data_IF_447555625779
#
_entry.id   IF_447555625779
#
_cell.length_a   1.000
_cell.length_b   1.000
_cell.length_c   1.000
_cell.angle_alpha   90.00
_cell.angle_beta   90.00
_cell.angle_gamma   90.00
#
_symmetry.space_group_name_H-M   'P 1'
#
loop_
_entity.id
_entity.type
_entity.pdbx_description
1 polymer ?
#
# COMPACT_ATOMS: atom_id res chain seq x y z
N UNK A 1 -4.21 10.85 7.81
CA UNK A 1 -3.64 11.68 6.54
C UNK A 1 -3.60 10.64 5.55
N UNK A 2 -2.53 9.67 5.75
CA UNK A 2 -2.10 8.00 4.86
C UNK A 2 -3.06 7.64 4.48
N UNK A 3 -4.09 7.07 4.92
CA UNK A 3 -5.21 6.28 4.85
C UNK A 3 -5.99 6.52 3.82
N UNK A 4 -6.34 7.61 4.32
CA UNK A 4 -7.56 8.85 3.41
C UNK A 4 -7.26 8.79 2.08
N UNK A 5 -5.59 8.90 2.17
CA UNK A 5 -4.87 9.70 0.69
C UNK A 5 -4.64 8.08 0.11
N UNK A 6 -4.94 6.80 0.54
CA UNK A 6 -4.17 5.42 -0.04
C UNK A 6 -5.85 5.30 -0.23
N UNK A 7 -6.82 5.64 0.37
CA UNK A 7 -8.24 5.16 -0.03
C UNK A 7 -8.74 5.89 -0.98
N UNK A 8 -8.31 7.39 -1.39
CA UNK A 8 -8.65 8.19 -2.25
C UNK A 8 -7.74 7.27 -3.79
N UNK A 9 -6.52 7.22 -3.59
CA UNK A 9 -5.87 6.87 -4.90
C UNK A 9 -6.79 5.23 -5.04
N UNK A 10 -7.00 4.26 -4.55
CA UNK A 10 -7.66 3.08 -4.72
C UNK A 10 -9.10 3.49 -5.44
N UNK A 11 -9.74 4.58 -5.07
CA UNK A 11 -11.42 4.80 -5.09
C UNK A 11 -10.69 5.31 -7.21
N UNK A 12 -9.36 5.97 -7.69
CA UNK A 12 -9.00 6.29 -8.44
C UNK A 12 -9.01 4.90 -9.39
N UNK A 13 -8.30 4.46 -9.29
CA UNK A 13 -7.72 2.86 -9.94
C UNK A 13 -9.07 1.91 -10.42
N UNK A 14 -10.02 1.99 -9.66
CA UNK A 14 -11.04 1.63 -9.47
C UNK A 14 -12.19 2.24 -10.58
N UNK A 15 -11.95 3.99 -10.55
CA UNK A 15 -12.54 4.41 -11.84
C UNK A 15 -11.93 4.49 -13.33
N UNK A 16 -9.99 4.30 -13.07
CA UNK A 16 -9.72 3.82 -14.41
C UNK A 16 -9.84 2.28 -14.77
N UNK A 17 -10.58 1.70 -13.95
CA UNK A 17 -10.83 0.08 -14.55
C UNK A 17 -11.84 0.25 -15.04
N UNK A 18 -12.68 0.97 -14.57
CA UNK A 18 -14.21 0.58 -14.64
C UNK A 18 -14.43 1.62 -15.86
N UNK A 19 -13.87 2.53 -16.48
CA UNK A 19 -13.24 3.34 -17.44
C UNK A 19 -14.57 4.49 -17.15
N UNK A 20 -14.52 4.88 -15.99
CA UNK A 20 -15.00 6.30 -15.30
C UNK A 20 -13.94 7.26 -15.26
N UNK A 21 -14.13 8.22 -15.40
CA UNK A 21 -13.41 9.46 -14.77
C UNK A 21 -12.48 9.82 -13.60
N UNK A 22 -11.32 9.89 -13.22
CA UNK A 22 -10.80 9.91 -12.27
C UNK A 22 -11.38 11.38 -11.76
N UNK A 23 -11.78 11.35 -10.07
CA UNK A 23 -12.51 12.54 -9.40
C UNK A 23 -11.41 13.48 -8.88
N UNK A 24 -9.86 12.32 -8.15
CA UNK A 24 -9.13 13.61 -7.67
C UNK A 24 -7.65 13.17 -8.58
N UNK A 25 -7.27 13.22 -9.63
CA UNK A 25 -6.15 13.33 -10.28
C UNK A 25 -5.23 13.95 -9.68
N UNK A 26 -4.66 14.80 -9.16
CA UNK A 26 -3.97 15.49 -8.48
C UNK A 26 -3.50 14.94 -7.40
N UNK A 27 -3.94 13.90 -6.55
CA UNK A 27 -3.93 12.70 -6.02
C UNK A 27 -3.03 11.44 -6.27
N UNK A 28 -2.61 11.09 -7.64
CA UNK A 28 -2.18 10.10 -8.57
C UNK A 28 -0.55 10.93 -8.59
N UNK A 29 0.07 10.75 -7.68
CA UNK A 29 1.62 11.44 -8.45
C UNK A 29 2.08 11.27 -9.98
N UNK A 30 1.97 12.35 -10.71
CA UNK A 30 2.30 12.09 -12.08
C UNK A 30 4.06 12.19 -12.16
N UNK A 31 4.72 10.70 -11.80
CA UNK A 31 6.06 9.93 -12.21
C UNK A 31 6.26 10.39 -13.89
N UNK A 32 7.01 11.26 -14.80
CA UNK A 32 7.63 11.52 -15.71
C UNK A 32 8.75 11.13 -15.84
N UNK A 33 9.51 10.41 -17.32
CA UNK A 33 10.86 10.63 -17.46
C UNK A 33 10.92 11.53 -17.99
N UNK A 34 12.34 11.64 -18.21
CA UNK A 34 13.30 13.00 -19.18
C UNK A 34 12.50 13.65 -20.32
N UNK A 35 11.51 12.59 -21.20
CA UNK A 35 10.72 13.50 -22.21
C UNK A 35 9.24 13.40 -22.18
N UNK A 36 8.76 13.55 -20.90
CA UNK A 36 8.10 13.79 -20.25
C UNK A 36 6.34 13.28 -20.19
N UNK A 37 6.90 11.77 -20.73
CA UNK A 37 6.00 10.60 -21.09
C UNK A 37 5.72 10.06 -19.80
N UNK A 38 4.92 8.92 -18.85
CA UNK A 38 4.70 8.18 -17.48
C UNK A 38 5.69 7.62 -17.75
N UNK A 39 6.15 7.26 -16.61
CA UNK A 39 7.65 6.72 -16.16
C UNK A 39 7.82 5.50 -15.86
N UNK A 40 7.90 3.99 -16.44
CA UNK A 40 6.97 2.90 -16.16
C UNK A 40 8.26 2.09 -14.93
N UNK A 41 9.49 2.81 -14.86
CA UNK A 41 10.44 1.92 -14.18
C UNK A 41 10.49 2.82 -12.73
N UNK A 42 10.18 3.88 -12.26
CA UNK A 42 9.19 4.79 -11.33
C UNK A 42 7.87 3.85 -10.98
N UNK A 43 7.25 3.71 -11.94
CA UNK A 43 5.91 2.66 -11.30
C UNK A 43 6.50 1.19 -10.90
N UNK A 44 7.43 1.05 -11.60
CA UNK A 44 8.21 -0.83 -11.06
C UNK A 44 8.66 -0.77 -9.51
N UNK A 45 9.34 0.33 -9.39
CA UNK A 45 10.10 0.41 -8.13
C UNK A 45 8.60 0.69 -6.94
N UNK A 46 7.92 1.80 -7.11
CA UNK A 46 6.71 2.12 -6.52
C UNK A 46 5.98 0.90 -5.81
N UNK A 47 5.78 -0.19 -7.19
CA UNK A 47 4.90 -1.34 -6.87
C UNK A 47 5.94 -2.45 -6.05
N UNK A 48 7.33 -2.66 -5.81
CA UNK A 48 8.33 -3.63 -5.31
C UNK A 48 8.33 -2.58 -3.39
N UNK A 49 8.23 -1.65 -3.68
CA UNK A 49 8.41 -0.85 -2.36
C UNK A 49 7.01 -1.10 -1.90
N UNK A 50 5.65 -1.14 -2.75
CA UNK A 50 4.51 -1.26 -2.21
C UNK A 50 4.49 -3.14 -1.31
N UNK A 51 4.64 -3.60 -2.08
CA UNK A 51 4.73 -5.06 -1.84
C UNK A 51 5.65 -5.58 -0.65
N UNK A 52 6.49 -5.03 -0.45
CA UNK A 52 7.82 -5.12 0.86
C UNK A 52 7.07 -4.63 2.10
N UNK A 53 6.84 -3.30 1.49
CA UNK A 53 6.05 -2.91 2.98
C UNK A 53 5.00 -3.85 3.75
N UNK A 54 4.16 -4.09 2.34
CA UNK A 54 2.71 -5.25 3.03
C UNK A 54 3.57 -6.31 3.45
N UNK A 55 4.13 -7.02 3.46
CA UNK A 55 5.28 -7.85 3.88
C UNK A 55 5.35 -7.97 5.02
N UNK A 56 6.21 -6.84 5.52
CA UNK A 56 6.91 -6.61 6.76
C UNK A 56 5.41 -6.46 7.57
N UNK A 57 4.29 -5.62 7.12
CA UNK A 57 3.38 -5.37 7.69
C UNK A 57 2.50 -6.48 8.36
N UNK A 58 2.46 -7.69 7.43
CA UNK A 58 1.90 -9.04 7.62
C UNK A 58 3.06 -9.73 8.91
N UNK A 59 4.56 -9.15 9.07
CA UNK A 59 5.20 -10.45 9.76
C UNK A 59 5.41 -9.48 11.09
N UNK A 60 4.73 -8.33 11.08
CA UNK A 60 4.45 -7.73 12.64
C UNK A 60 2.92 -7.85 12.76
N UNK A 61 2.20 -8.55 12.32
CA UNK A 61 1.01 -8.38 12.96
C UNK A 61 0.94 -10.26 12.93
N UNK A 62 1.95 -10.95 12.83
CA UNK A 62 2.40 -12.21 13.56
C UNK A 62 2.11 -12.62 14.91
N UNK A 63 1.50 -13.47 15.76
CA UNK A 63 2.06 -13.89 16.80
C UNK A 63 2.85 -14.28 17.06
N UNK A 64 3.11 -13.92 18.13
CA UNK A 64 4.70 -13.52 18.84
C UNK A 64 6.10 -13.21 18.13
N UNK A 65 5.30 -11.96 16.97
CA UNK A 65 6.79 -11.32 16.15
C UNK A 65 7.34 -10.56 17.16
N UNK A 66 8.78 -11.15 17.08
CA UNK A 66 9.68 -10.06 17.76
C UNK A 66 9.93 -8.84 16.95
N UNK A 67 9.68 -8.41 16.12
CA UNK A 67 9.60 -7.10 15.56
C UNK A 67 8.57 -5.81 16.25
N UNK A 68 8.00 -6.14 16.86
CA UNK A 68 7.60 -4.70 17.56
C UNK A 68 8.52 -4.56 19.07
N UNK A 69 8.86 -5.43 19.54
CA UNK A 69 9.82 -5.02 20.67
C UNK A 69 11.19 -4.74 20.13
N UNK A 70 11.64 -5.40 19.38
CA UNK A 70 13.01 -4.94 18.50
C UNK A 70 13.04 -3.36 18.26
N UNK A 71 11.59 -3.01 18.13
CA UNK A 71 11.54 -1.23 17.44
C UNK A 71 11.27 -0.81 18.33
N UNK A 72 11.44 -0.97 20.54
CA UNK A 72 10.72 -0.32 21.37
C UNK A 72 9.84 -0.37 21.86
N UNK A 73 8.67 -1.27 20.93
CA UNK A 73 7.07 -1.03 21.16
C UNK A 73 6.53 -2.11 21.67
N UNK A 74 5.41 -2.36 22.63
CA UNK A 74 4.94 -3.53 22.96
C UNK A 74 4.13 -4.27 21.93
N UNK A 75 4.17 -5.79 22.43
CA UNK A 75 3.00 -6.25 21.98
C UNK A 75 1.79 -5.79 21.79
N UNK A 76 1.14 -6.10 20.98
CA UNK A 76 0.05 -6.01 20.20
C UNK A 76 -0.99 -7.11 19.64
N UNK A 77 -1.89 -7.57 20.11
CA UNK A 77 -3.02 -8.45 19.45
C UNK A 77 -3.85 -7.72 18.86
N UNK A 78 -3.26 -7.88 17.48
CA UNK A 78 -4.59 -7.03 16.32
C UNK A 78 -6.18 -8.23 16.12
N UNK A 79 -6.10 -8.96 16.68
CA UNK A 79 -6.84 -9.77 16.50
C UNK A 79 -7.25 -10.40 14.96
N UNK A 80 -7.80 -11.84 14.54
CA UNK A 80 -7.94 -12.36 13.59
C UNK A 80 -8.82 -11.69 12.15
N UNK A 81 -9.40 -10.61 12.78
CA UNK A 81 -10.02 -10.12 11.50
C UNK A 81 -8.79 -9.27 10.41
N UNK A 82 -7.92 -8.78 11.75
CA UNK A 82 -7.00 -7.67 10.95
C UNK A 82 -5.72 -8.42 10.44
N UNK A 83 -5.28 -9.51 10.87
CA UNK A 83 -4.74 -10.51 9.85
C UNK A 83 -5.34 -11.36 9.31
N UNK A 84 -6.27 -11.42 8.80
CA UNK A 84 -6.93 -12.33 7.95
C UNK A 84 -7.01 -10.98 6.62
N UNK A 85 -7.23 -9.85 6.87
CA UNK A 85 -7.10 -9.06 5.74
C UNK A 85 -5.55 -8.49 5.53
N UNK A 86 -4.68 -8.10 6.31
CA UNK A 86 -3.52 -8.32 5.91
C UNK A 86 -2.86 -9.50 5.39
N UNK A 87 -3.21 -10.77 5.64
CA UNK A 87 -2.54 -11.65 4.38
C UNK A 87 -3.53 -11.45 3.43
N UNK A 88 -4.59 -10.99 3.08
CA UNK A 88 -5.34 -10.75 1.73
C UNK A 88 -4.71 -10.08 0.72
N UNK A 89 -4.07 -8.82 1.24
CA UNK A 89 -3.09 -8.21 0.58
C UNK A 89 -2.01 -8.49 0.32
N UNK A 90 -1.04 -9.45 0.47
CA UNK A 90 0.22 -10.53 0.50
C UNK A 90 -0.20 -11.71 -0.43
N UNK A 91 -1.54 -11.77 -0.55
CA UNK A 91 -1.95 -13.42 -1.24
C UNK A 91 -1.75 -12.92 -2.69
N UNK A 92 -2.98 -11.20 -2.76
CA UNK A 92 -2.61 -10.97 -4.18
C UNK A 92 -2.11 -10.35 -5.18
#
# INVERSE_FOLDING_TARGET
DFVMRTKYILSEIDNVVAGRPVRHPEQIPAYRNSHGAPDPEKAREHMKDVVTRTATVEMMLQDGSPMLPMMGLAPVDYGGEVKAKAKAVTDA
#
